data_IF_415880674925
#
_entry.id   IF_415880674925
#
_cell.length_a   1.000
_cell.length_b   1.000
_cell.length_c   1.000
_cell.angle_alpha   90.00
_cell.angle_beta   90.00
_cell.angle_gamma   90.00
#
_symmetry.space_group_name_H-M   'P 1'
#
loop_
_entity.id
_entity.type
_entity.pdbx_description
1 polymer ?
#
# COMPACT_ATOMS: atom_id res chain seq x y z
N UNK A 1 8.32 28.30 -30.05
CA UNK A 1 7.67 26.90 -29.11
C UNK A 1 7.27 25.82 -29.72
N UNK A 2 6.41 25.89 -31.22
CA UNK A 2 6.15 24.57 -31.83
C UNK A 2 7.13 23.71 -32.26
N UNK A 3 8.17 23.71 -32.27
CA UNK A 3 9.52 22.69 -32.27
C UNK A 3 9.56 21.48 -30.76
N UNK A 4 8.82 21.88 -29.14
CA UNK A 4 9.00 21.60 -28.33
C UNK A 4 7.94 20.75 -28.25
N UNK A 5 6.55 21.28 -28.72
CA UNK A 5 5.28 20.55 -29.15
C UNK A 5 5.08 19.12 -29.64
N UNK A 6 6.32 19.67 -30.83
CA UNK A 6 5.99 18.56 -31.87
C UNK A 6 7.21 17.36 -31.63
N UNK A 7 8.61 17.68 -31.09
CA UNK A 7 9.13 16.59 -29.84
C UNK A 7 8.08 15.95 -29.10
N UNK A 8 7.61 16.98 -28.27
CA UNK A 8 6.49 15.98 -27.11
C UNK A 8 5.56 14.96 -27.89
N UNK A 9 4.95 15.39 -28.82
CA UNK A 9 3.97 14.21 -29.81
C UNK A 9 5.29 13.29 -30.50
N UNK A 10 6.18 13.45 -30.66
CA UNK A 10 6.78 12.27 -31.14
C UNK A 10 6.67 11.08 -30.49
N UNK A 11 7.20 11.32 -28.98
CA UNK A 11 7.30 10.44 -28.21
C UNK A 11 6.27 9.22 -28.33
N UNK A 12 6.62 7.81 -28.33
CA UNK A 12 6.32 6.87 -28.08
C UNK A 12 5.42 6.72 -26.72
N UNK A 13 3.39 6.42 -26.77
CA UNK A 13 3.19 6.66 -25.58
C UNK A 13 3.78 5.34 -24.44
N UNK A 14 4.15 4.36 -24.90
CA UNK A 14 4.75 3.11 -24.61
C UNK A 14 6.05 4.05 -23.71
N UNK A 15 6.81 4.74 -24.12
CA UNK A 15 7.99 5.15 -23.35
C UNK A 15 7.61 6.43 -22.54
N UNK A 16 6.55 7.00 -22.94
CA UNK A 16 6.39 7.90 -21.64
C UNK A 16 5.69 7.02 -20.42
N UNK A 17 4.86 5.82 -20.57
CA UNK A 17 4.39 5.12 -19.30
C UNK A 17 5.40 4.55 -18.70
N UNK A 18 6.31 3.76 -19.45
CA UNK A 18 7.89 3.27 -18.61
C UNK A 18 8.66 4.06 -17.79
N UNK A 19 9.05 5.49 -18.05
CA UNK A 19 9.25 6.42 -17.57
C UNK A 19 8.75 6.66 -15.97
N UNK A 20 7.60 6.98 -15.93
CA UNK A 20 6.41 6.74 -14.63
C UNK A 20 6.88 5.98 -14.00
N UNK A 21 6.83 4.14 -14.39
CA UNK A 21 6.87 3.51 -13.40
C UNK A 21 8.43 2.83 -13.32
N UNK A 22 8.95 3.62 -14.11
CA UNK A 22 10.79 3.81 -13.95
C UNK A 22 11.13 4.43 -12.57
N UNK A 23 10.55 5.78 -12.60
CA UNK A 23 10.31 6.18 -11.04
C UNK A 23 9.01 5.84 -9.92
N UNK A 24 9.29 5.17 -10.03
CA UNK A 24 7.83 4.69 -9.05
C UNK A 24 6.58 5.24 -8.96
N UNK A 25 6.40 6.23 -10.18
CA UNK A 25 4.96 6.27 -10.55
C UNK A 25 3.87 5.47 -11.22
N UNK A 26 2.99 4.76 -10.50
CA UNK A 26 2.12 3.58 -10.49
C UNK A 26 0.93 4.40 -9.98
N UNK A 27 -0.17 3.89 -10.97
CA UNK A 27 -1.37 4.31 -10.69
C UNK A 27 -2.26 3.43 -9.84
N UNK A 28 -1.77 2.03 -9.68
CA UNK A 28 -2.50 1.19 -8.80
C UNK A 28 -2.29 1.57 -7.38
N UNK A 29 -3.10 1.53 -6.49
CA UNK A 29 -3.49 1.74 -5.28
C UNK A 29 -3.40 0.72 -4.41
N UNK A 30 -3.60 -0.33 -4.85
CA UNK A 30 -3.66 -1.78 -4.31
C UNK A 30 -2.27 -2.45 -4.15
N UNK A 31 -1.32 -1.67 -5.38
CA UNK A 31 -0.14 -2.17 -5.06
C UNK A 31 0.30 -3.60 -6.38
N UNK A 32 -0.40 -3.94 -6.95
CA UNK A 32 -0.30 -4.59 -8.03
C UNK A 32 0.95 -4.68 -8.67
N UNK A 33 1.32 -3.13 -9.05
CA UNK A 33 2.27 -2.66 -10.16
C UNK A 33 3.31 -2.31 -9.24
N UNK A 34 3.64 -2.65 -7.93
CA UNK A 34 4.81 -2.82 -7.34
C UNK A 34 5.98 -3.10 -7.58
N UNK A 35 5.55 -4.36 -8.14
CA UNK A 35 6.96 -5.05 -8.96
C UNK A 35 7.56 -4.45 -10.09
N UNK A 36 6.74 -3.65 -10.76
CA UNK A 36 7.43 -2.67 -11.86
C UNK A 36 8.51 -1.84 -10.85
N UNK A 37 8.56 -1.19 -9.97
CA UNK A 37 9.33 0.04 -9.46
C UNK A 37 10.77 -0.24 -9.30
N UNK A 38 11.56 -0.18 -10.24
CA UNK A 38 13.03 -0.16 -10.82
C UNK A 38 13.69 -0.13 -9.25
N UNK A 39 13.93 0.36 -8.67
CA UNK A 39 14.39 1.28 -7.32
C UNK A 39 14.70 0.05 -6.31
N UNK A 40 13.61 -0.32 -6.42
CA UNK A 40 13.84 -1.78 -5.21
C UNK A 40 14.66 -3.15 -5.80
N UNK A 41 14.70 -3.00 -7.36
CA UNK A 41 15.58 -4.35 -7.79
C UNK A 41 16.73 -4.07 -7.45
N UNK A 42 17.65 -2.99 -7.42
CA UNK A 42 19.24 -3.07 -7.01
C UNK A 42 19.38 -1.84 -6.04
N UNK A 43 19.46 -1.24 -5.91
CA UNK A 43 19.36 -0.37 -5.10
C UNK A 43 18.87 -0.25 -3.67
N UNK A 44 17.46 -0.73 -2.73
CA UNK A 44 16.96 -0.59 -1.83
C UNK A 44 16.68 -3.07 -1.72
N UNK A 45 17.48 -3.75 -1.00
CA UNK A 45 17.25 -4.67 -0.54
C UNK A 45 15.78 -4.66 0.14
N UNK A 46 14.72 -5.55 0.19
CA UNK A 46 13.96 -5.55 0.95
C UNK A 46 12.98 -4.47 0.81
N UNK A 47 13.02 -3.57 -0.11
CA UNK A 47 12.21 -2.18 -0.63
C UNK A 47 10.96 -2.21 -0.68
N UNK A 48 10.47 -3.57 -1.73
CA UNK A 48 9.59 -4.09 -1.79
C UNK A 48 8.38 -4.86 -0.45
N UNK A 49 9.02 -5.10 0.66
CA UNK A 49 8.50 -6.13 2.00
C UNK A 49 8.44 -4.69 2.47
N UNK A 50 9.11 -3.57 2.80
CA UNK A 50 8.82 -2.72 3.44
C UNK A 50 7.77 -1.60 2.94
N UNK A 51 7.78 -1.45 1.76
CA UNK A 51 6.63 -0.94 1.27
C UNK A 51 5.38 -1.93 1.51
N UNK A 52 5.13 -2.96 0.92
CA UNK A 52 4.04 -4.00 1.40
C UNK A 52 4.07 -3.73 2.64
N UNK A 53 4.52 -3.35 3.84
CA UNK A 53 4.17 -3.28 5.50
C UNK A 53 3.53 -2.56 5.82
N UNK A 54 4.75 -0.93 5.42
CA UNK A 54 3.96 0.41 5.23
C UNK A 54 2.29 0.82 4.93
N UNK A 55 2.19 0.16 4.04
CA UNK A 55 0.61 0.06 3.45
C UNK A 55 -0.38 -0.39 4.48
N UNK A 56 0.12 -1.54 5.24
CA UNK A 56 -1.05 -2.60 6.08
C UNK A 56 -0.69 -1.57 7.05
N UNK A 57 0.41 -1.37 7.70
CA UNK A 57 0.38 -0.55 9.01
C UNK A 57 -0.98 0.89 8.79
N UNK A 58 -0.58 1.57 8.16
CA UNK A 58 -1.28 2.54 7.61
C UNK A 58 -3.22 2.21 7.75
N UNK A 59 -3.63 1.20 6.63
CA UNK A 59 -4.72 0.53 6.46
C UNK A 59 -5.18 0.04 8.43
N UNK A 60 -4.05 -0.36 8.96
CA UNK A 60 -4.85 -0.63 10.02
C UNK A 60 -4.85 0.34 11.27
N UNK A 61 -4.13 1.53 10.87
CA UNK A 61 -4.02 2.40 12.07
C UNK A 61 -5.57 3.27 11.21
N UNK A 62 -5.80 3.75 9.87
CA UNK A 62 -6.89 3.77 9.64
C UNK A 62 -8.15 3.21 10.35
N UNK A 63 -8.23 2.13 10.25
CA UNK A 63 -9.29 1.31 10.68
C UNK A 63 -9.17 1.15 12.52
N UNK A 64 -8.37 1.51 13.21
CA UNK A 64 -8.53 1.63 14.50
C UNK A 64 -9.05 3.33 15.03
N UNK A 65 -8.96 4.40 13.94
CA UNK A 65 -9.15 5.65 14.13
C UNK A 65 -10.84 5.79 13.63
N UNK A 66 -11.28 4.67 13.29
CA UNK A 66 -12.90 4.55 12.93
C UNK A 66 -13.63 3.37 14.05
N UNK A 67 -13.03 3.09 15.20
CA UNK A 67 -13.74 2.16 16.22
C UNK A 67 -13.41 3.22 16.88
N UNK A 68 -14.61 3.72 17.35
CA UNK A 68 -15.13 4.79 18.55
C UNK A 68 -14.67 3.61 19.60
N UNK A 69 -14.08 4.01 20.67
CA UNK A 69 -14.41 2.78 21.61
C UNK A 69 -15.45 3.60 23.16
N UNK A 70 -16.19 4.65 22.31
CA UNK A 70 -16.99 5.09 23.81
C UNK A 70 -18.91 4.62 23.33
N UNK A 71 -19.09 3.11 22.86
CA UNK A 71 -20.07 2.81 23.25
C UNK A 71 -19.79 1.85 25.03
N UNK A 72 -19.84 3.31 25.65
CA UNK A 72 -20.12 2.93 26.97
C UNK A 72 -21.37 2.28 26.89
N UNK A 73 -21.28 0.76 26.68
CA UNK A 73 -22.91 -0.21 27.31
C UNK A 73 -21.86 -1.30 28.20
N UNK A 74 -22.02 -0.98 29.34
CA UNK A 74 -21.75 -1.87 30.68
C UNK A 74 -23.24 -2.89 30.78
N UNK A 75 -23.06 -4.34 29.67
CA UNK A 75 -23.63 -5.22 29.47
C UNK A 75 -22.58 -6.58 29.92
N UNK A 76 -23.25 -6.94 31.13
CA UNK A 76 -21.83 -7.79 31.18
C UNK A 76 -22.00 -9.10 30.86
N UNK A 77 -21.54 -9.37 30.09
CA UNK A 77 -20.89 -11.12 29.00
C UNK A 77 -20.58 -11.89 29.92
N UNK A 78 -20.72 -12.25 31.26
CA UNK A 78 -20.06 -13.60 32.27
C UNK A 78 -20.65 -14.87 31.18
N UNK A 79 -19.59 -14.95 30.63
CA UNK A 79 -19.63 -16.28 29.88
C UNK A 79 -18.53 -17.19 30.85
N UNK A 80 -19.13 -17.93 31.64
CA UNK A 80 -18.28 -19.19 32.54
C UNK A 80 -17.46 -19.33 31.89
N UNK A 81 -16.09 -19.11 33.28
CA UNK A 81 -14.93 -20.31 33.54
C UNK A 81 -15.77 -21.74 33.47
N UNK A 82 -15.71 -22.75 32.80
CA UNK A 82 -14.83 -23.92 33.22
C UNK A 82 -14.30 -24.52 32.25
N UNK A 83 -13.40 -25.08 32.31
CA UNK A 83 -12.26 -26.62 32.10
C UNK A 83 -12.01 -26.98 31.01
N UNK A 84 -10.96 -27.55 30.39
CA UNK A 84 -9.80 -28.45 31.37
C UNK A 84 -8.23 -28.17 29.96
N UNK A 85 -7.75 -27.61 31.40
CA UNK A 85 -6.20 -28.26 30.30
C UNK A 85 -5.98 -29.85 30.40
N UNK A 86 -6.20 -30.39 29.08
CA UNK A 86 -5.47 -31.62 29.10
C UNK A 86 -4.31 -31.86 28.84
N UNK A 87 -3.69 -32.42 29.66
CA UNK A 87 -2.03 -32.49 29.84
C UNK A 87 -1.37 -33.13 28.71
#
# INVERSE_FOLDING_TARGET
>A
MEWIANAWYSLPKVLIEKSFKICAITTSTDGSEDHLIHCFKDVIPNGLEILRQARAEKQLAELLEEIDFNEDDMDGFNSDTSVVCLS
#
